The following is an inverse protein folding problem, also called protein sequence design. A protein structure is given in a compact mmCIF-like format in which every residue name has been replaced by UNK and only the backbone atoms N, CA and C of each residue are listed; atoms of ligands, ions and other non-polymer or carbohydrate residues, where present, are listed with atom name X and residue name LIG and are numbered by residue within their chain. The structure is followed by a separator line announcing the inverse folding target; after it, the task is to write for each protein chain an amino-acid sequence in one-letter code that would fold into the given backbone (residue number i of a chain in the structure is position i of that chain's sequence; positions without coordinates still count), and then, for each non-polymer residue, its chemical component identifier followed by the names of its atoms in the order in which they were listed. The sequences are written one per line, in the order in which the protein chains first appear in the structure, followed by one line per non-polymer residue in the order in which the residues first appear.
data_IF_824725079855
#
_entry.id   IF_824725079855
#
_cell.length_a   1.000
_cell.length_b   1.000
_cell.length_c   1.000
_cell.angle_alpha   90.00
_cell.angle_beta   90.00
_cell.angle_gamma   90.00
#
_symmetry.space_group_name_H-M   'P 1'
#
loop_
_entity.id
_entity.type
_entity.pdbx_description
1 polymer ?
#
# COMPACT_ATOMS: atom_id res chain seq x y z
N UNK A 1 -7.22 -1.60 -6.85
CA UNK A 1 -6.52 -0.02 -7.15
C UNK A 1 -7.24 0.87 -7.13
N UNK A 2 -7.14 1.82 -6.54
CA UNK A 2 -6.91 3.44 -6.99
C UNK A 2 -5.80 3.95 -7.69
N UNK A 3 -6.33 4.62 -8.96
CA UNK A 3 -5.17 5.17 -9.69
C UNK A 3 -5.56 6.75 -9.66
N UNK A 4 -4.92 7.67 -8.80
CA UNK A 4 -4.79 9.30 -9.09
C UNK A 4 -4.35 9.27 -10.52
N UNK A 5 -4.50 9.81 -11.39
CA UNK A 5 -3.58 10.28 -12.93
C UNK A 5 -2.73 11.46 -12.41
N UNK A 6 -3.44 12.18 -11.58
CA UNK A 6 -3.13 13.75 -11.58
C UNK A 6 -3.28 14.32 -10.10
N UNK A 7 -2.91 14.46 -9.18
CA UNK A 7 -3.11 14.75 -7.69
C UNK A 7 -3.35 16.24 -7.69
N UNK A 8 -3.01 17.07 -8.99
CA UNK A 8 -3.29 18.59 -8.37
C UNK A 8 -4.41 19.00 -9.11
N UNK A 9 -5.31 17.63 -10.10
CA UNK A 9 -6.56 17.66 -10.55
C UNK A 9 -7.76 16.74 -9.69
N UNK A 10 -7.07 15.53 -8.83
CA UNK A 10 -8.00 14.71 -8.24
C UNK A 10 -8.71 15.28 -7.20
N UNK A 11 -9.93 15.29 -7.25
CA UNK A 11 -10.95 15.77 -5.57
C UNK A 11 -10.51 15.00 -4.79
N UNK A 12 -9.88 14.09 -4.62
CA UNK A 12 -9.27 12.87 -3.38
C UNK A 12 -8.28 13.31 -2.44
N UNK A 13 -7.34 14.10 -3.41
CA UNK A 13 -6.42 14.66 -2.87
C UNK A 13 -6.73 16.23 -2.43
N UNK A 14 -8.04 16.64 -2.28
CA UNK A 14 -8.10 18.19 -2.02
C UNK A 14 -7.06 18.15 -0.63
N UNK A 15 -7.79 17.82 0.31
CA UNK A 15 -7.17 17.98 1.76
C UNK A 15 -5.31 17.77 1.81
N UNK A 16 -4.51 17.28 0.67
CA UNK A 16 -3.28 16.64 0.96
C UNK A 16 -3.17 16.99 -0.59
N UNK A 17 -3.26 17.89 -1.11
CA UNK A 17 -2.85 18.52 -2.54
C UNK A 17 -1.76 19.17 -2.44
N UNK A 18 -1.78 20.29 -1.87
CA UNK A 18 -0.52 21.33 -1.72
C UNK A 18 0.79 20.56 -0.68
N UNK A 19 0.33 19.40 -0.25
CA UNK A 19 1.52 18.87 0.44
C UNK A 19 2.53 18.02 -0.47
N UNK A 20 1.80 16.86 -1.01
CA UNK A 20 2.02 16.56 -2.19
C UNK A 20 2.63 16.84 -3.29
N UNK A 21 2.00 18.38 -3.58
CA UNK A 21 2.94 19.17 -4.85
C UNK A 21 4.40 19.58 -4.39
N UNK A 22 4.00 20.31 -2.93
CA UNK A 22 5.59 20.24 -2.57
C UNK A 22 6.33 19.97 -2.57
N UNK A 23 6.13 18.41 -1.87
CA UNK A 23 7.05 17.45 -1.94
C UNK A 23 7.33 16.85 -3.92
N UNK A 24 7.14 17.14 -4.42
CA UNK A 24 7.21 17.00 -5.89
C UNK A 24 6.20 15.84 -7.00
N UNK A 25 5.17 15.62 -5.86
CA UNK A 25 4.49 14.05 -6.02
C UNK A 25 3.27 14.44 -6.79
N UNK A 26 3.09 13.84 -8.30
CA UNK A 26 1.88 14.24 -8.99
C UNK A 26 1.11 13.36 -9.38
N UNK A 27 1.55 12.05 -9.24
CA UNK A 27 0.93 11.01 -9.39
C UNK A 27 0.55 9.75 -8.41
N UNK A 28 -0.29 9.62 -8.03
CA UNK A 28 -0.25 7.85 -6.93
C UNK A 28 -1.41 7.13 -7.34
N UNK A 29 -0.87 5.50 -6.90
CA UNK A 29 -1.07 4.37 -7.49
C UNK A 29 -1.12 3.46 -6.28
N UNK A 30 -2.63 3.29 -5.81
CA UNK A 30 -2.79 2.56 -4.06
C UNK A 30 -3.02 0.58 -4.54
N UNK A 31 -2.91 0.03 -4.49
CA UNK A 31 -3.25 -1.41 -4.32
C UNK A 31 -3.54 -1.43 -2.93
N UNK A 32 -5.20 -2.20 -2.29
CA UNK A 32 -4.74 -2.88 -1.09
C UNK A 32 -4.40 -3.89 -0.87
N UNK A 33 -3.91 -3.84 0.39
CA UNK A 33 -3.31 -5.15 0.87
C UNK A 33 -4.41 -6.08 1.69
N UNK A 34 -4.56 -7.30 0.92
CA UNK A 34 -5.92 -8.54 1.21
C UNK A 34 -5.29 -9.52 2.46
N UNK A 35 -5.56 -10.08 2.83
CA UNK A 35 -6.03 -11.00 3.78
C UNK A 35 -6.90 -12.49 2.99
N UNK A 36 -6.47 -13.27 3.35
CA UNK A 36 -7.05 -14.76 2.51
C UNK A 36 -8.73 -15.03 2.93
N UNK A 37 -9.00 -14.20 4.16
CA UNK A 37 -10.14 -13.27 4.72
C UNK A 37 -11.19 -12.21 4.00
N UNK A 38 -10.20 -11.68 2.86
CA UNK A 38 -10.62 -11.03 2.18
C UNK A 38 -11.01 -9.39 3.36
N UNK A 39 -10.20 -9.43 4.38
CA UNK A 39 -10.01 -8.62 4.95
C UNK A 39 -8.87 -7.24 4.82
N UNK A 40 -8.87 -5.71 4.80
CA UNK A 40 -7.86 -5.40 4.73
C UNK A 40 -6.85 -4.95 5.41
N UNK A 41 -5.64 -5.43 5.27
CA UNK A 41 -4.56 -5.47 6.45
C UNK A 41 -3.70 -3.95 5.96
N UNK A 42 -3.75 -3.34 4.80
CA UNK A 42 -3.27 -1.51 4.51
C UNK A 42 -3.59 -1.84 3.26
N UNK A 43 -2.59 -0.61 3.15
CA UNK A 43 -2.35 -0.52 1.18
C UNK A 43 -1.06 -0.40 1.04
N UNK A 44 -0.46 -0.35 -0.28
CA UNK A 44 0.69 -0.53 -0.61
C UNK A 44 0.85 1.04 -2.04
N UNK A 45 1.15 2.01 -1.69
CA UNK A 45 1.31 3.08 -2.51
C UNK A 45 2.52 3.75 -3.66
N UNK A 46 2.10 3.77 -4.73
CA UNK A 46 3.89 4.27 -5.27
C UNK A 46 3.11 5.89 -5.98
N UNK A 47 4.64 6.43 -5.75
CA UNK A 47 4.12 8.19 -5.35
C UNK A 47 5.28 8.26 -6.77
N UNK A 48 4.53 9.07 -7.67
CA UNK A 48 5.27 9.37 -9.16
C UNK A 48 5.82 11.26 -8.72
N UNK A 49 6.67 10.97 -9.61
CA UNK A 49 6.90 12.80 -10.10
C UNK A 49 6.56 13.49 -11.14
N UNK A 50 5.46 12.79 -12.16
CA UNK A 50 4.89 13.26 -13.08
C UNK A 50 3.65 12.33 -12.95
N UNK A 51 2.43 13.34 -13.71
CA UNK A 51 1.32 12.90 -13.94
C UNK A 51 1.34 11.84 -15.24
N UNK A 52 1.07 10.64 -14.58
CA UNK A 52 0.99 9.15 -15.09
C UNK A 52 0.33 8.00 -14.90
N UNK A 53 -0.37 7.11 -15.90
CA UNK A 53 -0.89 6.21 -15.05
C UNK A 53 -0.23 4.94 -16.11
N UNK A 54 -0.65 3.88 -14.88
CA UNK A 54 0.38 2.60 -14.97
C UNK A 54 -0.12 1.72 -15.84
N UNK A 55 0.88 1.65 -16.66
CA UNK A 55 0.82 0.37 -17.82
C UNK A 55 0.55 -1.00 -17.40
N UNK A 56 0.30 -1.67 -18.13
CA UNK A 56 0.17 -3.19 -17.83
C UNK A 56 1.38 -4.13 -17.29
N UNK A 57 2.99 -3.65 -17.48
CA UNK A 57 3.65 -4.27 -17.12
C UNK A 57 3.82 -3.34 -15.46
N UNK A 58 3.57 -2.14 -15.42
CA UNK A 58 3.50 -1.39 -14.23
C UNK A 58 2.21 -1.88 -13.15
N UNK A 59 1.30 -2.05 -13.60
CA UNK A 59 0.16 -2.97 -12.93
C UNK A 59 0.66 -4.38 -12.07
N UNK A 60 1.39 -5.21 -13.26
CA UNK A 60 2.15 -6.46 -12.76
C UNK A 60 2.82 -6.39 -11.85
N UNK A 61 4.36 -5.39 -11.81
CA UNK A 61 5.13 -5.39 -10.92
C UNK A 61 4.46 -4.75 -9.84
N UNK A 62 3.40 -3.98 -9.47
CA UNK A 62 2.53 -2.94 -8.48
C UNK A 62 2.14 -4.39 -7.80
N UNK A 63 1.23 -5.10 -8.01
CA UNK A 63 0.76 -6.41 -7.82
C UNK A 63 1.28 -7.54 -7.24
N UNK A 64 2.76 -7.84 -7.90
CA UNK A 64 3.31 -8.32 -7.00
C UNK A 64 4.14 -7.44 -5.86
N UNK A 65 4.90 -6.09 -5.96
CA UNK A 65 5.17 -5.76 -4.54
C UNK A 65 3.95 -6.38 -3.49
N UNK A 66 2.94 -5.31 -3.65
CA UNK A 66 1.57 -6.00 -2.79
C UNK A 66 1.29 -7.24 -1.66
N UNK A 67 1.81 -8.20 -2.77
CA UNK A 67 1.60 -9.74 -2.59
C UNK A 67 2.62 -10.13 -1.74
N UNK A 68 4.01 -9.18 -2.11
CA UNK A 68 5.17 -9.88 -0.92
C UNK A 68 4.95 -9.02 -0.19
N UNK A 69 4.40 -7.34 0.09
CA UNK A 69 4.01 -7.14 1.24
C UNK A 69 3.01 -7.70 2.44
N UNK A 70 2.24 -8.18 1.51
CA UNK A 70 0.89 -9.12 2.84
C UNK A 70 1.73 -10.10 3.17
N UNK A 71 2.82 -10.90 2.66
CA UNK A 71 3.62 -12.02 3.13
C UNK A 71 4.23 -11.90 4.29
N UNK A 72 4.89 -10.72 3.92
CA UNK A 72 6.02 -10.06 4.97
C UNK A 72 5.10 -9.67 6.30
N UNK A 73 3.78 -8.86 5.96
CA UNK A 73 3.10 -8.69 7.06
C UNK A 73 2.63 -10.07 8.02
N UNK A 74 2.10 -11.06 7.03
CA UNK A 74 1.84 -12.07 7.86
C UNK A 74 2.82 -12.91 8.74
N UNK A 75 3.87 -12.86 8.02
CA UNK A 75 5.17 -13.84 8.32
C UNK A 75 5.51 -13.33 10.07
N UNK A 76 5.46 -11.28 9.87
CA UNK A 76 5.98 -10.65 10.94
C UNK A 76 4.42 -11.21 12.52
N UNK A 77 3.21 -11.34 11.42
CA UNK A 77 2.65 -11.33 12.84
C UNK A 77 2.50 -12.70 13.27
N UNK A 78 2.48 -13.91 12.32
CA UNK A 78 2.72 -15.11 13.31
C UNK A 78 3.80 -15.34 13.53
N UNK A 79 4.88 -14.38 13.96
CA UNK A 79 6.02 -14.75 14.99
C UNK A 79 6.04 -14.18 15.88
N UNK A 80 5.03 -12.80 15.79
CA UNK A 80 4.18 -12.58 16.79
C UNK A 80 3.49 -13.58 17.86
N UNK A 81 2.53 -13.48 17.65
CA UNK A 81 1.48 -14.52 18.23
C UNK A 81 2.47 -15.69 18.40
N UNK A 82 3.32 -16.59 18.15
CA UNK A 82 4.08 -17.13 18.54
C UNK A 82 4.69 -16.98 20.16
N UNK A 83 5.22 -16.11 20.14
CA UNK A 83 6.68 -15.36 21.02
C UNK A 83 5.06 -15.03 22.27
N UNK A 84 4.14 -14.46 21.94
CA UNK A 84 2.81 -14.20 22.68
C UNK A 84 2.67 -15.21 23.64
N UNK A 85 2.38 -16.31 22.73
CA UNK A 85 1.44 -17.81 22.83
C UNK A 85 2.94 -18.27 24.16
N UNK A 86 4.05 -18.73 23.58
CA UNK A 86 5.21 -19.20 24.47
C UNK A 86 4.87 -18.42 26.28
N UNK A 87 5.20 -17.18 25.79
CA UNK A 87 5.24 -15.99 27.34
C UNK A 87 4.10 -16.61 28.06
N UNK A 88 2.57 -16.58 27.82
CA UNK A 88 1.65 -17.26 28.26
C UNK A 88 1.44 -18.33 28.83
N UNK A 89 2.81 -19.40 28.15
CA UNK A 89 2.65 -20.96 28.84
C UNK A 89 3.50 -21.09 30.14
N UNK A 90 4.61 -19.90 30.10
CA UNK A 90 5.91 -19.85 31.01
C UNK A 90 5.15 -19.26 32.32
N UNK A 91 3.77 -18.47 32.39
CA UNK A 91 3.37 -18.16 33.66
C UNK A 91 2.04 -18.69 34.20
#
# INVERSE_FOLDING_TARGET
MVVTEDIAQDPNWERFRSLALGHNLHSCWSVPLLSHEGSVLGTFALYQNRTHTPDELQIQQLACAAQLAVIAIRHERDGQRLEESEQRFRS
#
